data_IF_877119614096
#
_entry.id   IF_877119614096
#
_cell.length_a   1.000
_cell.length_b   1.000
_cell.length_c   1.000
_cell.angle_alpha   90.00
_cell.angle_beta   90.00
_cell.angle_gamma   90.00
#
_symmetry.space_group_name_H-M   'P 1'
#
loop_
_entity.id
_entity.type
_entity.pdbx_description
1 polymer ?
#
# COMPACT_ATOMS: atom_id res chain seq x y z
N UNK A 1 -7.37 9.33 -28.38
CA UNK A 1 -7.48 7.75 -28.03
C UNK A 1 -8.07 8.02 -26.71
N UNK A 2 -9.12 6.77 -26.92
CA UNK A 2 -10.08 6.34 -25.15
C UNK A 2 -9.11 5.79 -24.86
N UNK A 3 -8.96 5.96 -23.59
CA UNK A 3 -8.08 5.21 -22.32
C UNK A 3 -8.92 3.94 -22.07
N UNK A 4 -7.34 2.98 -21.95
CA UNK A 4 -8.07 1.55 -21.82
C UNK A 4 -8.57 1.58 -20.30
N UNK A 5 -8.97 0.45 -19.49
CA UNK A 5 -9.80 0.12 -18.22
C UNK A 5 -8.33 0.58 -17.56
N UNK A 6 -7.03 -0.51 -17.87
CA UNK A 6 -5.91 -0.17 -16.95
C UNK A 6 -5.78 1.41 -16.72
N UNK A 7 -5.75 2.32 -18.12
CA UNK A 7 -5.65 3.50 -17.47
C UNK A 7 -6.47 4.21 -17.05
N UNK A 8 -7.41 3.87 -16.73
CA UNK A 8 -8.52 4.76 -16.00
C UNK A 8 -8.42 4.60 -14.80
N UNK A 9 -8.17 2.99 -14.21
CA UNK A 9 -8.11 2.12 -12.95
C UNK A 9 -7.09 3.20 -12.46
N UNK A 10 -5.84 3.31 -13.01
CA UNK A 10 -4.07 3.55 -12.76
C UNK A 10 -4.55 5.20 -12.09
N UNK A 11 -5.09 5.71 -13.23
CA UNK A 11 -5.82 7.44 -13.19
C UNK A 11 -6.81 7.45 -11.48
N UNK A 12 -7.48 6.67 -10.99
CA UNK A 12 -8.74 6.51 -9.97
C UNK A 12 -9.94 6.99 -10.87
N UNK A 13 -9.84 7.02 -12.22
CA UNK A 13 -11.42 7.18 -12.89
C UNK A 13 -12.36 6.10 -12.69
N UNK A 14 -13.61 5.85 -12.92
CA UNK A 14 -14.28 5.14 -12.89
C UNK A 14 -14.16 3.70 -14.17
N UNK A 15 -13.93 2.77 -13.64
CA UNK A 15 -13.34 1.68 -14.73
C UNK A 15 -14.49 0.33 -14.37
N UNK A 16 -14.21 -0.63 -15.33
CA UNK A 16 -14.89 -1.77 -15.38
C UNK A 16 -14.14 -2.92 -15.40
N UNK A 17 -14.10 -3.43 -13.80
CA UNK A 17 -13.54 -4.36 -12.97
C UNK A 17 -12.99 -5.43 -13.32
N UNK A 18 -14.17 -6.10 -14.24
CA UNK A 18 -13.65 -7.33 -15.29
C UNK A 18 -13.52 -7.36 -16.66
N UNK A 19 -12.36 -6.07 -16.59
CA UNK A 19 -12.04 -5.86 -18.12
C UNK A 19 -10.73 -7.30 -17.82
N UNK A 20 -10.54 -7.88 -19.78
CA UNK A 20 -10.23 -8.78 -19.59
C UNK A 20 -8.51 -9.15 -19.43
N UNK A 21 -8.12 -7.65 -19.97
CA UNK A 21 -6.59 -7.06 -19.54
C UNK A 21 -5.91 -7.52 -17.84
N UNK A 22 -7.07 -7.14 -16.92
CA UNK A 22 -7.59 -6.30 -15.43
C UNK A 22 -7.73 -8.10 -15.16
N UNK A 23 -8.09 -8.80 -15.53
CA UNK A 23 -8.90 -10.23 -15.05
C UNK A 23 -7.69 -11.08 -15.12
N UNK A 24 -7.07 -10.85 -16.86
CA UNK A 24 -5.82 -12.19 -16.79
C UNK A 24 -4.33 -11.06 -16.07
N UNK A 25 -4.12 -10.55 -15.75
CA UNK A 25 -3.01 -9.98 -14.80
C UNK A 25 -3.15 -9.97 -13.46
N UNK A 26 -4.15 -10.10 -13.14
CA UNK A 26 -4.64 -10.36 -11.66
C UNK A 26 -4.63 -11.92 -10.78
N UNK A 27 -4.84 -12.85 -12.13
CA UNK A 27 -4.82 -14.28 -12.01
C UNK A 27 -2.74 -14.76 -12.51
N UNK A 28 -2.39 -14.34 -13.31
CA UNK A 28 -0.90 -14.40 -13.23
C UNK A 28 -0.09 -14.04 -11.68
N UNK A 29 -0.40 -12.57 -11.37
CA UNK A 29 0.31 -12.03 -9.87
C UNK A 29 -0.67 -13.14 -9.12
N UNK A 30 -2.03 -13.59 -9.05
CA UNK A 30 -2.18 -14.20 -8.14
C UNK A 30 -1.51 -15.61 -7.67
N UNK A 31 -1.44 -15.95 -9.16
CA UNK A 31 -0.38 -17.42 -9.25
C UNK A 31 1.45 -17.41 -9.06
N UNK A 32 1.67 -16.55 -9.30
CA UNK A 32 3.53 -15.58 -8.79
C UNK A 32 2.91 -16.05 -6.93
N UNK A 33 2.13 -15.04 -7.02
CA UNK A 33 2.28 -14.94 -5.47
C UNK A 33 2.31 -16.33 -4.35
N UNK A 34 1.37 -17.05 -4.50
CA UNK A 34 1.10 -18.30 -4.32
C UNK A 34 2.52 -19.71 -4.35
N UNK A 35 3.40 -19.54 -5.60
CA UNK A 35 5.03 -19.72 -5.40
C UNK A 35 5.90 -19.20 -4.88
N UNK A 36 5.57 -17.93 -5.10
CA UNK A 36 6.80 -16.96 -4.33
C UNK A 36 6.78 -17.21 -2.50
N UNK A 37 5.40 -17.35 -2.29
CA UNK A 37 5.16 -17.21 -0.83
C UNK A 37 5.24 -18.35 -0.47
N UNK A 38 5.96 -19.53 -0.79
CA UNK A 38 6.32 -20.51 -0.34
C UNK A 38 7.89 -20.85 -0.59
N UNK A 39 8.79 -19.62 -0.83
CA UNK A 39 10.17 -19.91 -1.22
C UNK A 39 10.39 -19.87 0.20
N UNK A 40 11.31 -20.76 1.11
CA UNK A 40 11.76 -20.11 2.25
C UNK A 40 13.39 -19.29 2.43
N UNK A 41 14.10 -19.41 0.64
CA UNK A 41 15.23 -18.98 0.57
C UNK A 41 14.81 -17.43 0.82
N UNK A 42 15.57 -16.48 1.57
CA UNK A 42 14.39 -14.71 1.84
C UNK A 42 14.60 -14.45 0.12
N UNK A 43 16.83 -14.35 0.00
CA UNK A 43 17.10 -13.71 -0.87
C UNK A 43 16.60 -13.83 -2.18
N UNK A 44 16.10 -14.68 -2.62
CA UNK A 44 15.52 -15.50 -3.68
C UNK A 44 13.71 -14.88 -3.98
N UNK A 45 13.33 -15.45 -2.44
CA UNK A 45 11.62 -14.69 -2.47
C UNK A 45 12.22 -13.53 -2.63
N UNK A 46 12.59 -12.91 -2.34
CA UNK A 46 12.77 -10.69 -2.44
C UNK A 46 13.16 -10.57 -3.34
N UNK A 47 13.99 -11.25 -4.69
CA UNK A 47 14.35 -10.77 -5.27
C UNK A 47 12.88 -11.13 -6.77
N UNK A 48 12.24 -12.56 -6.81
CA UNK A 48 10.84 -12.79 -7.59
C UNK A 48 10.10 -11.71 -6.62
N UNK A 49 9.75 -10.81 -6.07
CA UNK A 49 8.68 -9.82 -5.52
C UNK A 49 8.53 -9.08 -6.06
N UNK A 50 10.40 -8.23 -6.11
CA UNK A 50 10.88 -7.08 -6.58
C UNK A 50 10.15 -7.34 -8.51
N UNK A 51 10.65 -8.48 -9.29
CA UNK A 51 10.46 -8.81 -10.28
C UNK A 51 9.13 -8.51 -10.72
N UNK A 52 8.32 -8.45 -9.92
CA UNK A 52 6.77 -8.35 -10.28
C UNK A 52 6.43 -6.80 -10.04
N UNK A 53 6.83 -6.10 -9.22
CA UNK A 53 6.48 -4.78 -8.88
C UNK A 53 6.95 -3.45 -10.07
N UNK A 54 6.27 -2.51 -9.74
CA UNK A 54 6.92 -1.33 -10.75
C UNK A 54 8.44 -0.64 -10.72
N UNK A 55 8.39 -0.66 -9.31
CA UNK A 55 9.84 -0.38 -8.66
C UNK A 55 9.99 -0.68 -7.41
N UNK A 56 11.04 -1.01 -7.14
CA UNK A 56 12.06 -1.57 -5.75
C UNK A 56 13.35 -0.06 -5.49
N UNK A 57 13.52 0.05 -4.60
CA UNK A 57 14.93 0.83 -4.51
C UNK A 57 15.73 -0.66 -4.06
N UNK A 58 17.26 -0.44 -3.38
CA UNK A 58 17.85 -1.22 -3.05
C UNK A 58 17.36 -1.60 -1.76
N UNK A 59 18.13 -3.00 -0.99
CA UNK A 59 17.52 -3.48 0.36
C UNK A 59 16.32 -3.59 0.99
N UNK A 60 15.40 -3.81 -0.92
CA UNK A 60 14.16 -4.51 -0.57
C UNK A 60 13.88 -5.77 0.48
N UNK A 61 13.61 -5.38 1.46
CA UNK A 61 12.48 -6.59 2.28
C UNK A 61 11.20 -7.13 2.59
N UNK A 62 10.57 -8.52 2.51
CA UNK A 62 9.83 -8.41 3.37
C UNK A 62 9.26 -9.79 3.15
N UNK A 63 8.98 -10.14 4.20
CA UNK A 63 8.49 -11.97 4.79
C UNK A 63 7.63 -12.32 3.92
N UNK A 64 7.39 -13.61 4.64
CA UNK A 64 6.57 -14.17 3.74
C UNK A 64 4.79 -13.66 3.99
N UNK A 65 3.43 -14.06 3.17
CA UNK A 65 2.53 -13.72 2.66
C UNK A 65 2.36 -12.37 2.36
N UNK A 66 3.12 -12.10 1.34
CA UNK A 66 2.85 -11.03 0.65
C UNK A 66 2.11 -10.93 -0.23
N UNK A 67 0.95 -10.02 -0.48
CA UNK A 67 0.19 -10.11 -1.28
C UNK A 67 0.02 -8.34 -2.30
N UNK A 68 -0.79 -8.60 -3.45
CA UNK A 68 -1.16 -7.29 -4.05
C UNK A 68 -2.02 -8.30 -5.16
N UNK A 69 -2.60 -7.20 -6.07
CA UNK A 69 -3.55 -7.45 -6.85
C UNK A 69 -2.97 -7.28 -8.62
N UNK A 70 -1.91 -5.90 -8.48
CA UNK A 70 -1.45 -5.97 -10.38
C UNK A 70 0.40 -5.67 -9.76
N UNK A 71 0.87 -5.47 -8.65
CA UNK A 71 2.00 -4.63 -9.29
C UNK A 71 2.87 -3.89 -9.64
N UNK A 72 2.24 -3.39 -10.81
CA UNK A 72 3.14 -2.21 -11.81
C UNK A 72 2.51 -1.07 -11.40
N UNK A 73 1.43 -0.78 -10.10
CA UNK A 73 1.16 0.38 -9.46
C UNK A 73 2.17 0.57 -8.16
N UNK A 74 2.92 -0.60 -7.81
CA UNK A 74 3.71 -0.42 -6.53
C UNK A 74 4.75 0.52 -6.65
N UNK A 75 5.32 1.29 -6.01
CA UNK A 75 6.55 1.90 -6.10
C UNK A 75 7.24 1.95 -4.60
N UNK A 76 8.49 1.60 -4.26
CA UNK A 76 8.89 1.11 -3.00
C UNK A 76 10.72 2.02 -3.25
N UNK A 77 10.61 2.60 -1.92
CA UNK A 77 12.15 3.39 -2.18
C UNK A 77 13.31 2.49 -1.37
N UNK A 78 14.43 3.14 -1.22
CA UNK A 78 15.52 2.42 -0.58
C UNK A 78 15.18 1.77 0.68
N UNK A 79 16.01 0.80 1.44
CA UNK A 79 15.44 0.34 2.63
C UNK A 79 14.61 -0.10 3.16
N UNK A 80 13.24 -0.02 2.65
CA UNK A 80 11.91 -0.88 2.45
C UNK A 80 11.90 -2.54 3.29
N UNK A 81 11.26 -2.27 5.12
CA UNK A 81 10.88 -3.35 5.55
C UNK A 81 9.91 -3.50 5.84
N UNK A 82 9.37 -4.69 5.17
CA UNK A 82 7.49 -5.58 5.62
C UNK A 82 7.61 -6.73 6.15
N UNK A 83 7.10 -6.72 7.65
CA UNK A 83 6.70 -7.78 7.98
C UNK A 83 5.66 -8.95 7.60
N UNK A 84 5.33 -10.15 7.99
CA UNK A 84 4.34 -11.25 7.74
C UNK A 84 2.93 -10.03 7.25
N UNK A 85 2.98 -10.81 6.35
CA UNK A 85 1.12 -10.97 5.97
C UNK A 85 0.87 -9.15 5.42
N UNK A 86 1.73 -8.34 4.89
CA UNK A 86 1.57 -7.24 4.25
C UNK A 86 0.58 -7.41 2.85
N UNK A 87 -0.65 -6.41 2.68
CA UNK A 87 -1.49 -6.57 1.61
C UNK A 87 -1.66 -5.10 1.29
N UNK A 88 -1.63 -5.52 0.13
CA UNK A 88 -1.27 -4.08 -0.86
C UNK A 88 -2.50 -4.07 -2.11
N UNK A 89 -3.24 -3.31 -1.82
CA UNK A 89 -4.68 -3.26 -3.15
C UNK A 89 -4.43 -2.03 -4.01
N UNK A 90 -3.34 -2.27 -5.25
CA UNK A 90 -3.15 -1.60 -6.36
C UNK A 90 -3.69 -1.56 -7.04
N UNK A 91 -4.90 -1.17 -7.14
CA UNK A 91 -5.74 -1.09 -8.28
C UNK A 91 -5.21 0.89 -8.68
N UNK A 92 -5.26 1.72 -7.83
CA UNK A 92 -4.19 2.89 -7.96
C UNK A 92 -2.80 3.00 -7.58
N UNK A 93 -1.91 3.62 -8.05
CA UNK A 93 -0.64 3.69 -7.39
C UNK A 93 -0.53 3.80 -5.80
N UNK A 94 0.51 3.65 -5.23
CA UNK A 94 0.79 2.53 -3.87
C UNK A 94 2.31 3.04 -4.12
N UNK A 95 2.74 4.60 -3.65
CA UNK A 95 4.13 5.29 -3.34
C UNK A 95 4.55 5.32 -1.95
N UNK A 96 5.48 4.26 -2.02
CA UNK A 96 5.82 4.03 -0.54
C UNK A 96 7.96 4.76 -0.37
N UNK A 97 8.07 5.73 0.38
CA UNK A 97 9.43 6.50 0.44
C UNK A 97 10.48 5.98 0.80
N UNK A 98 11.38 5.55 1.23
CA UNK A 98 12.71 5.27 1.57
C UNK A 98 13.03 5.04 3.21
N UNK A 99 13.33 4.09 3.94
CA UNK A 99 13.79 3.90 4.95
C UNK A 99 12.25 3.83 5.94
N UNK A 100 11.57 2.75 5.60
CA UNK A 100 10.05 2.45 6.09
C UNK A 100 9.77 1.07 6.53
N UNK A 101 9.24 1.06 7.80
CA UNK A 101 9.32 -0.41 8.54
C UNK A 101 7.65 -0.56 8.47
N UNK A 102 7.44 -1.78 7.88
CA UNK A 102 5.94 -1.95 8.54
C UNK A 102 5.81 -3.31 9.28
N UNK A 103 5.11 -3.31 10.24
CA UNK A 103 4.49 -4.35 11.14
C UNK A 103 4.12 -5.41 10.20
N UNK A 104 3.53 -6.63 11.15
CA UNK A 104 2.73 -7.62 10.10
C UNK A 104 1.53 -7.21 10.79
N UNK A 105 0.95 -7.63 9.19
CA UNK A 105 -0.92 -7.34 8.75
C UNK A 105 -1.01 -5.87 8.41
N UNK A 106 0.20 -5.32 7.74
CA UNK A 106 -0.37 -3.84 7.35
C UNK A 106 -0.85 -4.25 6.02
N UNK A 107 -2.19 -3.29 5.94
CA UNK A 107 -2.69 -3.03 4.73
C UNK A 107 -2.96 -1.64 4.15
N UNK A 108 -2.78 -2.07 3.16
CA UNK A 108 -2.65 -0.18 1.92
C UNK A 108 -3.89 -0.72 1.10
N UNK A 109 -4.90 0.12 1.07
CA UNK A 109 -6.37 -0.59 0.34
C UNK A 109 -6.35 0.59 -0.72
N UNK A 110 -6.10 0.81 -1.88
CA UNK A 110 -6.56 2.09 -3.05
C UNK A 110 -7.83 1.80 -3.37
N UNK A 111 -8.61 0.47 -4.19
CA UNK A 111 -10.10 0.80 -4.42
C UNK A 111 -11.22 1.41 -3.41
N UNK A 112 -12.16 1.47 -4.56
CA UNK A 112 -13.26 2.55 -3.62
C UNK A 112 -14.13 1.72 -4.93
N UNK A 113 -15.48 1.32 -3.94
CA UNK A 113 -17.05 1.33 -4.68
C UNK A 113 -17.80 2.27 -4.37
N UNK A 114 -18.08 2.96 -5.53
CA UNK A 114 -19.34 3.43 -5.62
C UNK A 114 -19.90 3.35 -4.15
N UNK A 115 -20.75 4.72 -3.59
CA UNK A 115 -22.03 4.13 -1.95
C UNK A 115 -22.78 3.83 -2.80
N UNK A 116 -23.41 4.37 -3.86
CA UNK A 116 -24.92 4.27 -4.57
C UNK A 116 -24.74 2.81 -5.37
N UNK A 117 -25.49 2.14 -4.62
CA UNK A 117 -25.69 0.46 -4.83
C UNK A 117 -25.91 -0.05 -6.18
N UNK A 118 -26.63 0.89 -7.05
CA UNK A 118 -26.75 0.07 -8.41
C UNK A 118 -25.28 0.59 -9.34
N UNK A 119 -25.11 1.42 -8.99
CA UNK A 119 -23.49 1.53 -9.95
C UNK A 119 -22.31 0.82 -9.15
N UNK A 120 -22.67 -0.06 -7.92
CA UNK A 120 -21.76 -1.06 -7.32
C UNK A 120 -21.94 -2.26 -7.80
N UNK A 121 -23.58 -2.81 -8.17
CA UNK A 121 -24.02 -3.61 -9.25
C UNK A 121 -24.03 -3.93 -10.09
N UNK A 122 -23.56 -2.63 -10.22
CA UNK A 122 -23.18 -2.76 -12.16
C UNK A 122 -21.50 -3.26 -12.72
N UNK A 123 -20.52 -3.53 -11.52
CA UNK A 123 -18.81 -3.87 -11.52
C UNK A 123 -18.22 -2.92 -11.80
N UNK A 124 -18.88 -1.41 -11.34
CA UNK A 124 -17.64 -0.04 -11.21
C UNK A 124 -16.82 0.02 -10.28
N UNK A 125 -16.02 -0.01 -10.32
CA UNK A 125 -14.74 0.38 -9.29
C UNK A 125 -14.45 2.08 -9.62
N UNK A 126 -13.31 2.20 -8.57
CA UNK A 126 -12.87 3.38 -8.57
C UNK A 126 -11.67 2.72 -7.85
N UNK A 127 -10.62 4.15 -7.60
CA UNK A 127 -9.26 3.93 -6.49
C UNK A 127 -8.91 5.18 -6.30
N UNK A 128 -8.48 5.43 -5.18
CA UNK A 128 -7.84 6.70 -5.24
C UNK A 128 -6.24 6.32 -4.79
N UNK A 129 -4.96 6.90 -5.02
CA UNK A 129 -3.84 6.54 -4.44
C UNK A 129 -3.49 6.87 -3.00
N UNK A 130 -2.28 6.02 -3.00
CA UNK A 130 -1.55 6.25 -1.10
C UNK A 130 -0.21 6.24 -1.68
N UNK A 131 -0.09 7.36 -0.75
CA UNK A 131 1.45 8.03 -0.98
C UNK A 131 1.96 8.31 0.73
N UNK A 132 2.99 7.48 0.89
CA UNK A 132 3.83 7.33 2.04
C UNK A 132 5.35 7.75 2.20
N UNK A 133 5.49 8.69 3.16
CA UNK A 133 7.11 9.53 2.91
C UNK A 133 8.07 8.90 3.45
N UNK A 134 9.25 9.07 3.62
CA UNK A 134 10.34 8.50 4.14
C UNK A 134 10.44 8.54 5.11
N UNK A 135 11.17 7.24 6.29
CA UNK A 135 11.02 7.27 7.44
C UNK A 135 10.00 6.83 8.03
N UNK A 136 9.32 6.19 7.44
CA UNK A 136 7.59 5.95 8.15
C UNK A 136 7.58 4.45 8.80
N UNK A 137 7.58 4.29 9.98
CA UNK A 137 7.07 3.36 10.95
C UNK A 137 5.77 2.70 11.09
N UNK A 138 5.41 2.25 10.64
CA UNK A 138 3.44 1.42 10.47
C UNK A 138 4.19 0.24 11.94
N UNK A 139 3.02 0.07 12.95
CA UNK A 139 2.87 -0.70 14.12
C UNK A 139 2.16 -1.95 13.24
N UNK A 140 1.68 -2.99 13.64
CA UNK A 140 1.01 -4.52 13.43
C UNK A 140 -0.13 -4.15 13.33
N UNK A 141 -1.34 -4.26 12.38
CA UNK A 141 -2.30 -4.36 11.58
C UNK A 141 -2.67 -3.00 11.38
N UNK A 142 -1.61 -2.21 11.12
CA UNK A 142 -2.51 -0.69 10.43
C UNK A 142 -2.96 -0.89 9.72
N UNK A 143 -4.01 -0.41 9.00
CA UNK A 143 -5.20 0.03 7.47
C UNK A 143 -4.75 1.65 7.28
N UNK A 144 -4.62 1.36 6.16
CA UNK A 144 -4.70 2.79 5.42
C UNK A 144 -5.70 2.96 4.01
N UNK A 145 -6.87 3.75 4.22
CA UNK A 145 -7.43 3.72 3.25
C UNK A 145 -7.21 4.58 2.09
N UNK A 146 -7.74 4.56 0.82
CA UNK A 146 -7.94 5.55 -0.25
C UNK A 146 -7.12 6.74 -0.21
N UNK A 147 -6.69 7.60 -1.26
CA UNK A 147 -6.33 8.34 -1.21
C UNK A 147 -5.52 9.31 0.22
N UNK A 148 -4.96 8.58 0.81
CA UNK A 148 -4.26 8.74 2.16
C UNK A 148 -2.86 9.31 1.63
N UNK A 149 -2.52 10.89 1.70
CA UNK A 149 -0.81 10.76 2.03
C UNK A 149 -0.31 10.65 3.58
N UNK A 150 0.67 10.16 4.03
CA UNK A 150 1.12 10.00 5.50
C UNK A 150 2.62 10.35 4.90
N UNK A 151 3.01 12.01 6.18
CA UNK A 151 4.21 12.33 5.56
C UNK A 151 5.46 11.93 5.86
N UNK A 152 6.86 12.21 5.83
CA UNK A 152 7.87 11.78 6.88
C UNK A 152 8.07 11.81 8.26
N UNK A 153 8.84 10.76 8.22
CA UNK A 153 9.23 10.73 10.02
C UNK A 153 7.77 9.98 11.04
N UNK A 154 6.71 9.73 10.37
CA UNK A 154 5.39 9.56 10.69
C UNK A 154 5.97 8.22 11.52
N UNK A 155 4.82 7.76 12.87
CA UNK A 155 4.75 6.82 13.49
C UNK A 155 3.64 6.63 13.71
N UNK A 156 3.16 5.52 12.81
CA UNK A 156 1.45 5.03 13.00
C UNK A 156 1.08 3.15 14.16
N UNK A 157 0.91 4.37 15.43
CA UNK A 157 1.13 3.14 16.11
C UNK A 157 -0.22 1.96 15.88
N UNK A 158 0.22 0.39 16.31
CA UNK A 158 -0.61 -0.92 16.02
C UNK A 158 -2.13 -0.71 16.01
N UNK A 159 -2.45 -1.15 15.15
CA UNK A 159 -3.94 -1.41 14.93
C UNK A 159 -4.79 -0.08 14.79
N UNK A 160 -3.93 0.86 14.15
CA UNK A 160 -4.88 2.27 13.36
C UNK A 160 -5.09 2.07 12.27
N UNK A 161 -6.26 2.65 12.26
CA UNK A 161 -7.16 2.80 10.77
C UNK A 161 -6.60 4.40 10.27
N UNK A 162 -5.82 4.36 9.41
CA UNK A 162 -5.81 6.20 8.59
C UNK A 162 -6.77 6.27 7.16
N UNK A 163 -7.68 7.05 8.07
CA UNK A 163 -8.91 7.55 7.07
C UNK A 163 -8.53 9.07 6.32
N UNK A 164 -7.60 9.64 6.97
CA UNK A 164 -6.97 11.10 6.13
C UNK A 164 -5.64 10.56 6.28
N UNK A 165 -5.22 12.18 5.57
CA UNK A 165 -3.63 12.67 5.57
C UNK A 165 -3.27 12.83 6.40
N UNK A 166 -1.79 12.70 6.94
CA UNK A 166 -1.39 13.33 7.73
C UNK A 166 -0.26 13.90 7.67
N UNK A 167 0.64 14.99 8.38
CA UNK A 167 1.69 15.49 7.82
C UNK A 167 2.85 14.90 8.68
N UNK A 168 4.19 15.45 8.30
CA UNK A 168 5.48 14.95 8.36
C UNK A 168 5.83 15.42 10.33
N UNK A 169 6.40 14.33 11.10
CA UNK A 169 6.91 14.64 12.49
C UNK A 169 5.73 14.77 13.56
N UNK A 170 4.96 13.67 12.77
CA UNK A 170 3.84 13.14 14.34
C UNK A 170 3.70 11.26 14.77
N UNK A 171 3.31 11.25 15.78
CA UNK A 171 2.77 10.10 16.35
C UNK A 171 0.81 9.85 15.95
N UNK A 172 0.94 9.16 15.30
CA UNK A 172 -0.66 8.93 14.88
C UNK A 172 -1.53 7.30 15.54
N UNK A 173 -2.07 7.36 16.20
CA UNK A 173 -2.71 6.26 16.37
C UNK A 173 -4.36 6.06 16.48
N UNK A 174 -5.34 4.86 16.25
CA UNK A 174 -6.84 5.01 16.71
C UNK A 174 -7.29 4.83 15.57
N UNK A 175 -8.56 4.00 15.68
CA UNK A 175 -9.65 4.05 14.65
C UNK A 175 -10.82 5.27 15.28
N UNK A 176 -11.03 5.89 14.01
CA UNK A 176 -10.22 6.50 13.40
C UNK A 176 -8.90 7.39 14.10
N UNK A 177 -7.61 7.30 13.00
CA UNK A 177 -6.43 7.85 13.14
C UNK A 177 -6.28 8.78 13.64
N UNK A 178 -5.65 9.44 15.02
CA UNK A 178 -5.84 10.70 15.07
C UNK A 178 -3.98 11.29 15.72
N UNK A 179 -3.98 12.36 15.73
CA UNK A 179 -2.29 12.68 16.36
C UNK A 179 -2.27 12.55 17.57
N UNK A 180 -1.44 12.04 18.43
CA UNK A 180 -1.05 11.87 19.87
C UNK A 180 0.07 12.71 20.56
N UNK A 181 1.11 12.99 19.32
CA UNK A 181 2.02 13.64 19.57
C UNK A 181 2.77 14.50 18.60
N UNK A 182 3.70 15.31 18.37
CA UNK A 182 4.17 15.86 17.22
C UNK A 182 5.81 16.00 17.93
N UNK A 183 6.46 15.25 16.76
CA UNK A 183 8.31 14.90 16.88
C UNK A 183 8.97 16.36 16.34
N UNK A 184 10.16 16.34 17.06
CA UNK A 184 10.99 17.09 16.58
C UNK A 184 11.84 16.73 15.43
N UNK A 185 13.03 17.49 15.28
CA UNK A 185 13.94 16.86 14.14
C UNK A 185 14.72 16.06 14.47
N UNK A 186 14.73 15.29 16.24
CA UNK A 186 15.70 14.28 16.26
C UNK A 186 14.57 12.90 16.90
N UNK A 187 13.08 12.87 16.33
CA UNK A 187 12.59 12.20 16.98
C UNK A 187 11.60 12.14 18.35
N UNK A 188 12.20 13.47 19.12
CA UNK A 188 11.73 13.20 20.38
C UNK A 188 10.46 13.99 20.68
N UNK A 189 9.33 13.26 21.49
CA UNK A 189 8.14 13.86 21.83
C UNK A 189 8.00 15.26 22.16
N UNK A 190 7.79 16.49 21.21
CA UNK A 190 7.49 17.72 21.61
C UNK A 190 6.28 17.92 22.81
N UNK A 191 6.60 18.06 23.73
CA UNK A 191 5.70 18.39 25.11
C UNK A 191 5.26 19.83 24.96
N UNK A 192 3.97 19.90 25.27
CA UNK A 192 3.07 21.04 25.37
C UNK A 192 2.97 21.49 26.39
#
# INVERSE_FOLDING_TARGET
MMKTEREKMTAGESYQEFDTELITRRKFIRQQLQEINQITDNDNRNHRFQSLLAKTGTNFFVESEFKFDYGFNIHIGDHFYGNYDITMLDTCPITIGEHCYFGPNVGLYTPVHPLDAKRRNADVEMGAPITIGDSVWMGGRVTVLPGVTIGNRVVVGAGSVVTKSFPDDVVIVGNPARIIHHLDQDGNVIKN
#
